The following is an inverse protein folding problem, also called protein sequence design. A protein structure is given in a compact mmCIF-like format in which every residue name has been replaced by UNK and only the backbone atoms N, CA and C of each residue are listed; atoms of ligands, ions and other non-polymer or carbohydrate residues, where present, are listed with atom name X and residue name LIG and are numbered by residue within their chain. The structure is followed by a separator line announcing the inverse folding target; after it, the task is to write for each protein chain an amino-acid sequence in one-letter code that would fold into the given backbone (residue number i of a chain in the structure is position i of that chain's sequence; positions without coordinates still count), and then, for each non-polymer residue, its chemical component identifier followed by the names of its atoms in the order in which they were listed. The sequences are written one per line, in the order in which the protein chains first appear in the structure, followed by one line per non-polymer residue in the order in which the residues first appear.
data_IF_931196872543
#
_entry.id   IF_931196872543
#
_cell.length_a   1.000
_cell.length_b   1.000
_cell.length_c   1.000
_cell.angle_alpha   90.00
_cell.angle_beta   90.00
_cell.angle_gamma   90.00
#
_symmetry.space_group_name_H-M   'P 1'
#
loop_
_entity.id
_entity.type
_entity.pdbx_description
1 polymer ?
#
# COMPACT_ATOMS: atom_id res chain seq x y z
N UNK A 1 -14.24 -8.63 -4.91
CA UNK A 1 -14.09 -7.65 -5.65
C UNK A 1 -12.54 -7.51 -5.78
N UNK A 2 -11.98 -8.05 -7.02
CA UNK A 2 -11.16 -8.19 -7.18
C UNK A 2 -10.37 -7.08 -8.03
N UNK A 3 -9.14 -5.96 -7.59
CA UNK A 3 -8.95 -5.21 -8.06
C UNK A 3 -7.47 -5.14 -8.41
N UNK A 4 -6.93 -5.94 -8.87
CA UNK A 4 -5.22 -6.79 -9.69
C UNK A 4 -5.92 -7.86 -10.12
N UNK A 5 -4.76 -8.45 -10.19
CA UNK A 5 -5.25 -9.78 -10.91
C UNK A 5 -5.92 -11.02 -9.60
N UNK A 6 -6.18 -11.91 -10.34
CA UNK A 6 -7.59 -12.47 -9.02
C UNK A 6 -6.45 -13.11 -7.87
N UNK A 7 -5.45 -13.40 -8.56
CA UNK A 7 -3.88 -14.24 -7.25
C UNK A 7 -3.75 -13.29 -6.56
N UNK A 8 -2.99 -11.92 -7.20
CA UNK A 8 -2.37 -10.96 -6.38
C UNK A 8 -3.36 -10.25 -5.50
N UNK A 9 -4.75 -10.52 -5.45
CA UNK A 9 -6.00 -9.99 -4.73
C UNK A 9 -6.11 -10.87 -3.66
N UNK A 10 -5.98 -11.87 -3.89
CA UNK A 10 -6.00 -13.15 -2.77
C UNK A 10 -5.01 -13.21 -1.72
N UNK A 11 -3.65 -13.10 -2.42
CA UNK A 11 -2.30 -13.01 -1.67
C UNK A 11 -2.32 -11.65 -0.84
N UNK A 12 -3.20 -10.88 -1.07
CA UNK A 12 -3.27 -9.40 -0.21
C UNK A 12 -3.91 -9.54 0.72
N UNK A 13 -5.26 -10.39 0.41
CA UNK A 13 -6.85 -10.53 1.04
C UNK A 13 -5.76 -11.44 2.43
N UNK A 14 -4.95 -12.69 2.24
CA UNK A 14 -4.12 -13.44 3.05
C UNK A 14 -3.40 -12.96 4.19
N UNK A 15 -2.95 -11.85 3.47
CA UNK A 15 -1.70 -11.06 4.25
C UNK A 15 -2.15 -10.06 5.27
N UNK A 16 -3.59 -9.44 4.69
CA UNK A 16 -4.01 -8.57 5.77
C UNK A 16 -4.69 -9.51 6.94
N UNK A 17 -6.01 -11.02 6.15
CA UNK A 17 -5.97 -11.80 7.79
C UNK A 17 -4.67 -12.12 8.65
N UNK A 18 -3.62 -12.57 8.03
CA UNK A 18 -2.48 -13.03 8.57
C UNK A 18 -2.27 -11.84 9.84
N UNK A 19 -2.14 -10.82 9.44
CA UNK A 19 -1.55 -9.66 10.12
C UNK A 19 -2.56 -9.24 11.24
N UNK A 20 -3.88 -9.22 11.01
CA UNK A 20 -4.82 -9.20 11.78
C UNK A 20 -5.00 -10.26 13.40
N UNK A 21 -4.93 -11.81 12.79
CA UNK A 21 -4.25 -12.66 13.37
C UNK A 21 -3.41 -12.93 14.55
N UNK A 22 -2.41 -12.20 13.80
CA UNK A 22 -0.94 -12.19 14.87
C UNK A 22 -0.98 -10.76 15.66
N UNK A 23 -1.01 -9.76 15.17
CA UNK A 23 -0.76 -8.64 15.40
C UNK A 23 -1.77 -7.71 16.58
N UNK A 24 -2.60 -8.28 16.73
CA UNK A 24 -4.37 -7.67 17.35
C UNK A 24 -4.41 -6.60 16.47
N UNK A 25 -3.77 -5.89 15.89
CA UNK A 25 -4.08 -4.89 14.49
C UNK A 25 -5.03 -4.84 14.16
N UNK A 26 -6.53 -4.11 13.88
CA UNK A 26 -7.07 -4.28 12.69
C UNK A 26 -6.72 -3.77 11.21
N UNK A 27 -6.51 -4.73 10.19
CA UNK A 27 -6.43 -3.93 9.17
C UNK A 27 -7.67 -4.14 7.86
N UNK A 28 -7.58 -2.60 7.56
CA UNK A 28 -8.74 -2.61 5.91
C UNK A 28 -8.49 -2.74 5.22
N UNK A 29 -8.57 -3.51 4.07
CA UNK A 29 -8.30 -3.24 2.94
C UNK A 29 -9.57 -2.73 2.11
N UNK A 30 -9.68 -1.79 1.27
CA UNK A 30 -10.53 -1.72 0.23
C UNK A 30 -9.87 -0.94 -1.03
N UNK A 31 -10.15 -2.15 -2.10
CA UNK A 31 -9.72 -1.94 -3.55
C UNK A 31 -10.64 -1.18 -4.43
N UNK A 32 -11.09 0.03 -5.07
CA UNK A 32 -11.80 0.55 -5.82
C UNK A 32 -11.51 0.67 -7.44
N UNK A 33 -10.59 -0.78 -7.47
CA UNK A 33 -10.53 -1.00 -9.38
C UNK A 33 -10.66 -2.01 -9.67
N UNK A 34 -11.37 -1.81 -10.73
CA UNK A 34 -11.76 -2.97 -10.99
C UNK A 34 -11.18 -3.69 -12.42
N UNK A 35 -11.10 -4.54 -12.82
CA UNK A 35 -9.95 -5.08 -14.43
C UNK A 35 -9.11 -4.21 -14.57
N UNK A 36 -8.24 -3.80 -13.80
CA UNK A 36 -6.94 -3.46 -13.98
C UNK A 36 -6.16 -4.56 -14.07
N UNK A 37 -5.10 -4.37 -14.86
CA UNK A 37 -4.31 -5.69 -15.21
C UNK A 37 -2.79 -4.88 -14.72
N UNK A 38 -1.96 -5.59 -13.79
CA UNK A 38 -0.86 -5.23 -13.93
C UNK A 38 0.09 -6.29 -13.97
N UNK A 39 1.54 -5.79 -14.72
CA UNK A 39 2.21 -6.68 -14.71
C UNK A 39 2.78 -7.73 -13.30
N UNK A 40 3.92 -8.46 -13.74
CA UNK A 40 4.17 -9.48 -12.23
C UNK A 40 5.06 -8.03 -11.63
N UNK A 41 5.93 -7.31 -12.01
CA UNK A 41 7.03 -6.47 -11.30
C UNK A 41 5.90 -5.17 -10.72
N UNK A 42 4.83 -4.64 -11.70
CA UNK A 42 3.91 -3.83 -10.49
C UNK A 42 3.09 -4.63 -9.40
N UNK A 43 2.94 -5.48 -9.72
CA UNK A 43 2.08 -6.51 -8.18
C UNK A 43 3.45 -6.63 -7.23
N UNK A 44 4.52 -7.43 -7.74
CA UNK A 44 5.37 -7.33 -6.23
C UNK A 44 6.04 -5.77 -6.14
N UNK A 45 5.96 -4.87 -6.71
CA UNK A 45 6.41 -3.48 -6.05
C UNK A 45 5.22 -3.39 -5.11
N UNK A 46 3.93 -3.20 -5.38
CA UNK A 46 2.61 -2.97 -4.18
C UNK A 46 2.70 -3.96 -3.50
N UNK A 47 2.87 -4.75 -3.48
CA UNK A 47 2.53 -6.20 -2.68
C UNK A 47 3.60 -5.46 -1.59
N UNK A 48 4.61 -5.13 -1.90
CA UNK A 48 6.27 -5.06 -1.30
C UNK A 48 6.01 -3.52 -0.31
N UNK A 49 5.14 -2.67 -0.90
CA UNK A 49 4.95 -1.50 -0.67
C UNK A 49 3.79 -1.76 0.66
N UNK A 50 2.81 -2.48 0.71
CA UNK A 50 1.82 -2.71 1.49
C UNK A 50 2.43 -3.10 2.67
N UNK A 51 3.39 -4.19 2.58
CA UNK A 51 4.12 -5.13 3.39
C UNK A 51 4.74 -4.21 4.45
N UNK A 52 5.73 -3.33 3.74
CA UNK A 52 6.38 -2.19 4.64
C UNK A 52 5.16 -1.45 5.02
N UNK A 53 4.48 -0.98 4.58
CA UNK A 53 3.41 0.29 5.20
C UNK A 53 2.98 -0.31 6.32
N UNK A 54 2.76 -1.82 6.31
CA UNK A 54 1.75 -2.24 7.53
C UNK A 54 3.01 -3.22 8.40
N UNK A 55 4.31 -3.36 8.33
CA UNK A 55 5.14 -3.33 9.13
C UNK A 55 5.76 -1.50 9.92
N UNK A 56 5.64 -1.25 9.23
CA UNK A 56 5.87 0.28 9.82
C UNK A 56 4.75 1.02 10.80
N UNK A 57 3.75 0.33 10.75
CA UNK A 57 2.83 0.78 11.61
C UNK A 57 2.46 0.13 12.78
N UNK A 58 3.21 -1.47 12.64
CA UNK A 58 2.88 -2.03 13.97
C UNK A 58 4.16 -1.96 14.52
N UNK A 59 5.67 -1.77 13.97
CA UNK A 59 6.68 -1.74 14.54
C UNK A 59 6.89 -0.41 15.25
N UNK A 60 6.48 0.34 14.75
CA UNK A 60 6.92 1.59 14.47
C UNK A 60 5.94 2.80 15.70
N UNK A 61 5.15 2.45 14.70
CA UNK A 61 3.71 3.09 14.68
C UNK A 61 2.72 2.62 15.73
N UNK A 62 2.84 1.31 16.30
CA UNK A 62 1.92 0.89 17.52
C UNK A 62 0.42 0.81 17.52
N UNK A 63 0.17 1.28 16.19
CA UNK A 63 -1.10 0.99 15.14
C UNK A 63 -2.22 -0.44 15.58
N UNK A 64 -3.42 0.00 15.97
CA UNK A 64 -4.26 -0.45 16.19
C UNK A 64 -5.13 -0.82 15.23
N UNK A 65 -4.95 0.04 14.29
CA UNK A 65 -5.88 0.20 12.69
C UNK A 65 -4.94 0.60 11.64
N UNK A 66 -5.29 0.16 10.71
CA UNK A 66 -4.56 0.42 9.44
C UNK A 66 -5.74 0.09 8.51
N UNK A 67 -5.31 1.57 7.46
CA UNK A 67 -6.09 1.60 6.28
C UNK A 67 -5.53 1.37 5.00
N UNK A 68 -5.24 0.24 4.09
CA UNK A 68 -5.35 0.46 2.91
C UNK A 68 -6.15 0.03 2.10
N UNK A 69 -5.89 1.56 0.43
CA UNK A 69 -7.17 1.86 -0.01
C UNK A 69 -6.42 2.29 -1.50
N UNK A 70 -6.77 1.24 -2.69
CA UNK A 70 -6.31 1.27 -3.74
C UNK A 70 -7.20 1.25 -4.67
N UNK A 71 -7.02 2.86 -5.40
CA UNK A 71 -8.10 3.38 -6.39
C UNK A 71 -7.59 4.28 -7.65
N UNK A 72 -8.79 4.02 -8.43
CA UNK A 72 -8.25 5.07 -9.78
C UNK A 72 -8.41 6.62 -9.89
N UNK A 73 -7.39 7.39 -10.16
CA UNK A 73 -7.38 8.91 -10.92
C UNK A 73 -7.38 9.15 -11.96
N UNK A 74 -8.21 9.53 -12.43
CA UNK A 74 -7.35 9.99 -13.62
C UNK A 74 -6.48 8.42 -14.65
N UNK A 75 -5.26 8.82 -15.03
CA UNK A 75 -4.28 7.56 -15.29
C UNK A 75 -3.38 7.17 -14.55
N UNK A 76 -3.57 6.98 -13.31
CA UNK A 76 -2.95 6.42 -12.25
C UNK A 76 -3.57 5.95 -11.31
N UNK A 77 -3.09 4.74 -10.47
CA UNK A 77 -3.45 4.31 -9.75
C UNK A 77 -2.67 4.84 -7.87
N UNK A 78 -3.94 5.20 -7.24
CA UNK A 78 -3.30 5.91 -6.20
C UNK A 78 -3.30 4.82 -4.79
N UNK A 79 -2.70 4.30 -4.33
CA UNK A 79 -2.53 3.43 -2.96
C UNK A 79 -1.86 4.08 -1.95
N UNK A 80 -2.58 3.82 -1.08
CA UNK A 80 -2.83 4.90 0.32
C UNK A 80 -2.52 3.89 1.30
N UNK A 81 -1.72 3.75 2.43
CA UNK A 81 -1.60 3.18 3.81
C UNK A 81 -1.59 3.84 4.84
N UNK A 82 -2.40 4.27 5.58
CA UNK A 82 -2.65 4.81 6.87
C UNK A 82 -2.91 3.97 8.04
N UNK A 83 -2.43 4.17 8.79
CA UNK A 83 -2.91 4.49 10.10
C UNK A 83 -2.85 5.16 11.35
N UNK A 84 -3.14 4.37 12.35
CA UNK A 84 -3.50 5.68 13.97
C UNK A 84 -2.43 5.33 14.72
N UNK A 85 -1.24 4.87 14.54
CA UNK A 85 -0.02 5.15 15.18
C UNK A 85 -0.16 6.38 15.70
N UNK A 86 1.33 6.02 16.23
CA UNK A 86 1.89 7.39 16.89
C UNK A 86 2.79 8.38 15.97
N UNK A 87 2.67 7.91 14.47
CA UNK A 87 2.96 8.61 13.60
C UNK A 87 4.87 9.05 13.97
N UNK A 88 5.25 9.95 12.94
CA UNK A 88 7.04 10.26 13.91
C UNK A 88 6.84 11.77 13.02
N UNK A 89 7.67 12.79 13.46
CA UNK A 89 7.99 13.87 13.47
C UNK A 89 9.06 14.10 12.17
N UNK A 90 9.94 13.24 12.39
CA UNK A 90 11.09 12.87 11.26
C UNK A 90 11.11 11.43 10.43
N UNK A 91 10.63 11.28 9.48
CA UNK A 91 11.07 10.24 8.68
C UNK A 91 12.19 9.70 7.94
N UNK A 92 12.73 8.83 9.36
CA UNK A 92 13.97 7.93 9.29
C UNK A 92 14.49 6.70 8.29
N UNK A 93 15.38 6.66 8.20
CA UNK A 93 15.73 5.70 7.44
C UNK A 93 15.14 4.14 7.79
N UNK A 94 15.66 3.80 8.98
CA UNK A 94 14.55 2.72 9.32
C UNK A 94 12.85 2.01 9.32
N UNK A 95 12.59 3.25 8.32
CA UNK A 95 11.31 3.00 8.30
C UNK A 95 10.60 2.25 6.91
N UNK A 96 11.93 2.04 6.16
CA UNK A 96 11.83 1.55 5.04
C UNK A 96 11.23 1.72 3.81
N UNK A 97 11.24 3.60 4.11
CA UNK A 97 10.79 4.79 3.04
C UNK A 97 11.85 4.76 1.77
N UNK A 98 13.10 4.24 2.09
CA UNK A 98 14.46 4.15 0.84
C UNK A 98 13.66 3.42 -0.21
N UNK A 99 13.50 1.92 0.12
CA UNK A 99 12.57 0.92 -0.51
C UNK A 99 11.59 1.03 -1.15
N UNK A 100 10.35 1.56 -0.84
CA UNK A 100 9.35 2.23 -0.75
C UNK A 100 9.35 3.10 -2.08
N UNK A 101 10.35 4.22 -1.93
CA UNK A 101 10.79 5.11 -2.69
C UNK A 101 11.28 4.51 -3.88
N UNK A 102 12.18 3.74 -4.10
CA UNK A 102 13.10 3.02 -5.04
C UNK A 102 11.97 2.18 -5.98
N UNK A 103 10.99 1.18 -5.02
CA UNK A 103 10.01 0.71 -5.83
C UNK A 103 9.06 0.95 -7.10
N UNK A 104 8.44 2.49 -6.40
CA UNK A 104 7.46 3.07 -6.90
C UNK A 104 7.82 3.74 -7.95
N UNK A 105 9.22 4.09 -7.90
CA UNK A 105 10.07 4.67 -8.77
C UNK A 105 10.43 4.35 -10.25
N UNK A 106 10.60 3.02 -9.78
CA UNK A 106 10.83 2.22 -10.84
C UNK A 106 9.50 1.74 -11.54
N UNK A 107 8.68 2.07 -11.36
CA UNK A 107 7.11 2.06 -12.29
C UNK A 107 6.58 3.28 -12.31
N UNK A 108 7.77 4.32 -12.59
CA UNK A 108 7.54 5.34 -13.07
C UNK A 108 6.49 6.47 -11.79
N UNK A 109 6.52 6.06 -10.91
CA UNK A 109 5.52 6.45 -9.71
C UNK A 109 6.47 7.56 -8.62
N UNK A 110 5.58 8.04 -7.98
CA UNK A 110 5.89 9.38 -6.77
C UNK A 110 4.99 8.64 -5.41
N UNK A 111 5.89 8.78 -4.59
CA UNK A 111 5.45 8.17 -3.02
C UNK A 111 5.64 9.26 -2.26
N UNK A 112 5.02 9.64 -1.37
CA UNK A 112 5.12 10.22 0.19
C UNK A 112 4.91 9.57 1.44
N UNK A 113 5.16 10.72 2.35
CA UNK A 113 4.96 9.81 3.50
C UNK A 113 4.16 11.22 4.34
N UNK A 114 3.74 11.08 5.21
CA UNK A 114 3.26 11.60 6.41
C UNK A 114 3.07 11.19 7.98
N UNK A 115 3.86 11.59 8.69
CA UNK A 115 3.56 11.29 10.12
C UNK A 115 3.47 11.80 11.36
N UNK A 116 2.67 13.26 10.90
CA UNK A 116 2.00 13.98 11.50
C UNK A 116 0.67 13.71 12.06
N UNK A 117 -0.18 13.06 11.60
CA UNK A 117 -1.17 12.12 12.10
C UNK A 117 -1.26 10.61 12.44
N UNK A 118 -1.10 10.01 12.94
CA UNK A 118 -0.32 8.72 12.60
C UNK A 118 0.62 8.30 11.57
N UNK A 119 1.05 7.23 10.91
CA UNK A 119 1.82 7.49 9.17
C UNK A 119 1.14 6.93 8.23
N UNK A 120 0.92 7.77 7.09
CA UNK A 120 0.16 7.66 5.81
C UNK A 120 1.43 7.58 4.92
N UNK A 121 1.40 6.84 4.07
CA UNK A 121 2.25 6.43 2.53
C UNK A 121 1.33 6.53 1.41
N UNK A 122 1.31 7.83 1.12
CA UNK A 122 0.53 8.02 -0.72
C UNK A 122 1.50 7.52 -1.63
N UNK A 123 1.06 6.81 -2.80
CA UNK A 123 1.65 6.08 -3.86
C UNK A 123 1.16 7.03 -5.21
N UNK A 124 1.34 6.95 -6.14
CA UNK A 124 0.46 7.50 -7.20
C UNK A 124 1.59 6.94 -8.39
N UNK A 125 1.05 5.74 -8.80
CA UNK A 125 1.70 4.51 -9.82
C UNK A 125 0.66 4.90 -11.22
N UNK A 126 1.63 5.48 -12.34
CA UNK A 126 0.95 5.51 -13.55
C UNK A 126 0.45 4.33 -14.29
N UNK A 127 -0.63 4.06 -14.79
CA UNK A 127 -1.10 2.91 -15.61
C UNK A 127 -0.27 2.85 -16.75
N UNK A 128 0.56 1.70 -16.88
CA UNK A 128 1.42 1.24 -17.39
C UNK A 128 0.75 0.66 -18.80
N UNK A 129 0.36 -0.19 -18.60
CA UNK A 129 -0.89 -0.79 -19.76
C UNK A 129 -2.14 -0.55 -19.62
N UNK A 130 -2.61 0.72 -19.23
CA UNK A 130 -3.53 1.93 -19.25
C UNK A 130 -4.84 1.24 -19.96
N UNK A 131 -5.69 -0.30 -19.93
CA UNK A 131 -6.66 -0.75 -20.06
C UNK A 131 -7.42 -0.90 -18.78
N UNK A 132 -8.48 0.06 -18.51
CA UNK A 132 -9.59 -0.28 -17.55
C UNK A 132 -10.69 -1.22 -18.47
N UNK A 133 -10.90 -2.48 -18.25
CA UNK A 133 -11.77 -3.01 -18.91
C UNK A 133 -13.02 -2.68 -18.04
N UNK A 134 -13.93 -2.13 -18.08
CA UNK A 134 -15.43 -1.79 -17.50
C UNK A 134 -16.48 -2.79 -17.38
#
# INVERSE_FOLDING_TARGET
THCISSAASDVYKRQVSDMNAVSGARVYFDCQVKNLKFDEDEENAIYRVIQEGITNALRHGHASQIWITIKKEDTDILLQIRDNGIGCKEIKSGFGTKHMKERIKMLSGVVTFDGSDGFTVNARIPIRWGETYD
#
